data_IF_545595765119
#
_entry.id   IF_545595765119
#
_cell.length_a   1.000
_cell.length_b   1.000
_cell.length_c   1.000
_cell.angle_alpha   90.00
_cell.angle_beta   90.00
_cell.angle_gamma   90.00
#
_symmetry.space_group_name_H-M   'P 1'
#
loop_
_entity.id
_entity.type
_entity.pdbx_description
1 polymer ?
#
# COMPACT_ATOMS: atom_id res chain seq x y z
N UNK A 1 32.77 16.94 -14.04
CA UNK A 1 31.74 16.92 -13.35
C UNK A 1 30.65 16.62 -13.96
N UNK A 2 30.32 15.16 -14.56
CA UNK A 2 28.93 15.01 -15.49
C UNK A 2 27.86 14.50 -14.49
N UNK A 3 26.70 15.90 -14.88
CA UNK A 3 25.76 15.38 -13.71
C UNK A 3 25.00 13.55 -14.07
N UNK A 4 24.87 13.40 -12.84
CA UNK A 4 23.72 11.91 -12.34
C UNK A 4 22.22 12.04 -13.17
N UNK A 5 21.95 12.63 -14.12
CA UNK A 5 20.71 12.85 -14.55
C UNK A 5 20.48 11.87 -15.72
N UNK A 6 21.49 10.79 -16.23
CA UNK A 6 21.69 10.02 -17.02
C UNK A 6 21.55 8.80 -16.73
N UNK A 7 21.83 8.52 -15.53
CA UNK A 7 21.91 6.72 -14.27
C UNK A 7 20.33 6.14 -15.00
N UNK A 8 19.50 7.56 -13.91
CA UNK A 8 18.08 7.17 -13.59
C UNK A 8 17.18 6.49 -14.87
N UNK A 9 17.46 7.33 -16.14
CA UNK A 9 16.32 7.32 -17.11
C UNK A 9 16.99 5.78 -17.97
N UNK A 10 17.98 5.02 -17.51
CA UNK A 10 18.02 3.10 -17.72
C UNK A 10 17.73 2.03 -17.14
N UNK A 11 17.26 2.97 -15.74
CA UNK A 11 16.59 2.02 -14.61
C UNK A 11 14.89 2.21 -15.03
N UNK A 12 14.35 3.16 -15.17
CA UNK A 12 13.37 3.39 -16.15
C UNK A 12 13.09 2.80 -17.42
N UNK A 13 13.93 2.86 -17.97
CA UNK A 13 13.58 2.15 -19.38
C UNK A 13 13.43 0.64 -19.27
N UNK A 14 15.17 -0.14 -18.21
CA UNK A 14 14.78 -1.27 -18.32
C UNK A 14 13.62 -1.70 -17.94
N UNK A 15 13.04 -1.28 -16.84
CA UNK A 15 11.83 -0.93 -16.44
C UNK A 15 9.94 -1.55 -17.53
N UNK A 16 10.74 -0.47 -18.43
CA UNK A 16 9.81 -0.32 -19.35
C UNK A 16 9.93 -1.96 -20.59
N UNK A 17 11.05 -1.57 -20.85
CA UNK A 17 11.74 -2.85 -21.40
C UNK A 17 11.05 -4.37 -21.06
N UNK A 18 10.99 -4.36 -19.59
CA UNK A 18 10.55 -5.66 -19.22
C UNK A 18 8.81 -5.50 -18.87
N UNK A 19 8.33 -4.84 -18.97
CA UNK A 19 6.90 -4.68 -19.40
C UNK A 19 6.57 -4.86 -21.09
N UNK A 20 7.23 -4.95 -21.75
CA UNK A 20 7.11 -4.69 -22.89
C UNK A 20 7.26 -6.28 -23.19
N UNK A 21 8.30 -6.74 -22.57
CA UNK A 21 9.05 -7.49 -23.25
C UNK A 21 8.86 -9.21 -22.37
N UNK A 22 9.16 -9.10 -21.34
CA UNK A 22 8.48 -10.03 -20.16
C UNK A 22 7.50 -9.83 -19.09
N UNK A 23 6.25 -9.41 -19.25
CA UNK A 23 5.18 -9.15 -18.47
C UNK A 23 4.75 -10.53 -18.11
N UNK A 24 4.67 -10.59 -16.49
CA UNK A 24 4.37 -11.80 -16.06
C UNK A 24 2.81 -11.77 -16.85
N UNK A 25 2.02 -12.87 -16.10
CA UNK A 25 0.72 -13.08 -16.75
C UNK A 25 0.31 -13.98 -15.48
N UNK A 26 -1.06 -13.90 -15.00
CA UNK A 26 -1.58 -14.49 -13.42
C UNK A 26 -2.07 -15.68 -14.44
N UNK A 27 -1.84 -16.60 -13.76
CA UNK A 27 -2.28 -18.13 -14.09
C UNK A 27 -4.13 -18.00 -13.41
N UNK A 28 -4.66 -19.20 -14.32
CA UNK A 28 -5.95 -19.52 -13.48
C UNK A 28 -5.75 -20.00 -12.06
N UNK A 29 -4.62 -20.82 -11.66
CA UNK A 29 -4.52 -20.69 -10.06
C UNK A 29 -4.21 -19.33 -9.21
N UNK A 30 -3.49 -18.49 -9.50
CA UNK A 30 -3.51 -17.19 -9.12
C UNK A 30 -4.42 -16.20 -9.11
N UNK A 31 -5.45 -16.63 -10.23
CA UNK A 31 -6.74 -15.78 -9.93
C UNK A 31 -7.72 -16.41 -9.08
N UNK A 32 -7.95 -17.83 -8.96
CA UNK A 32 -8.29 -18.38 -7.73
C UNK A 32 -7.97 -18.35 -6.59
N UNK A 33 -6.54 -18.10 -6.02
CA UNK A 33 -6.33 -17.79 -5.28
C UNK A 33 -6.57 -16.12 -4.71
N UNK A 34 -6.83 -15.50 -5.90
CA UNK A 34 -7.33 -13.99 -5.50
C UNK A 34 -8.75 -14.24 -4.98
N UNK A 35 -9.40 -14.25 -5.68
CA UNK A 35 -10.60 -14.86 -5.49
C UNK A 35 -11.15 -15.79 -4.51
N UNK A 36 -10.83 -16.51 -3.71
CA UNK A 36 -10.73 -17.01 -2.63
C UNK A 36 -10.01 -16.47 -1.39
N UNK A 37 -8.53 -15.91 -1.47
CA UNK A 37 -7.72 -15.26 -0.17
C UNK A 37 -8.00 -13.65 -0.45
N UNK A 38 -8.33 -12.96 -1.38
CA UNK A 38 -8.34 -11.44 -1.00
C UNK A 38 -9.50 -10.92 -1.49
N UNK A 39 -10.12 -10.72 -0.85
CA UNK A 39 -11.79 -10.11 -0.14
C UNK A 39 -11.84 -9.07 -1.22
N UNK A 40 -11.21 -8.05 -0.81
CA UNK A 40 -11.19 -6.59 -2.14
C UNK A 40 -11.80 -7.17 -3.52
N UNK A 41 -10.44 -8.20 -3.96
CA UNK A 41 -10.90 -8.39 -4.96
C UNK A 41 -12.01 -9.06 -5.22
N UNK A 42 -11.80 -9.89 -4.55
CA UNK A 42 -13.60 -11.16 -4.64
C UNK A 42 -14.86 -10.30 -4.61
N UNK A 43 -15.10 -9.14 -4.52
CA UNK A 43 -16.01 -8.14 -4.31
C UNK A 43 -16.07 -7.02 -5.25
N UNK A 44 -15.08 -7.25 -6.18
CA UNK A 44 -15.17 -6.55 -7.73
C UNK A 44 -15.80 -6.55 -8.72
N UNK A 45 -16.77 -5.83 -9.71
CA UNK A 45 -17.24 -6.43 -10.80
C UNK A 45 -16.29 -7.13 -11.72
N UNK A 46 -16.18 -7.66 -12.23
CA UNK A 46 -15.90 -8.51 -13.47
C UNK A 46 -14.81 -7.38 -13.99
N UNK A 47 -15.44 -6.25 -14.50
CA UNK A 47 -14.74 -5.11 -15.46
C UNK A 47 -13.70 -4.61 -14.40
N UNK A 48 -13.78 -4.30 -13.04
CA UNK A 48 -13.06 -3.98 -12.23
C UNK A 48 -11.79 -5.38 -11.85
N UNK A 49 -12.17 -6.23 -11.99
CA UNK A 49 -11.97 -7.35 -11.72
C UNK A 49 -10.70 -7.85 -12.73
N UNK A 50 -11.02 -7.11 -13.96
CA UNK A 50 -9.80 -7.60 -15.41
C UNK A 50 -9.06 -6.14 -15.15
N UNK A 51 -9.24 -5.19 -15.41
CA UNK A 51 -8.34 -3.97 -14.35
C UNK A 51 -7.61 -3.98 -13.50
N UNK A 52 -8.03 -4.58 -12.56
CA UNK A 52 -7.24 -4.71 -11.07
C UNK A 52 -6.03 -6.13 -11.45
N UNK A 53 -6.50 -7.37 -12.58
CA UNK A 53 -5.54 -8.33 -12.63
C UNK A 53 -4.55 -7.62 -13.81
N UNK A 54 -4.87 -6.77 -14.75
CA UNK A 54 -3.62 -6.00 -15.35
C UNK A 54 -2.91 -5.21 -14.59
N UNK A 55 -3.30 -4.63 -13.47
CA UNK A 55 -2.34 -3.53 -12.68
C UNK A 55 -1.40 -4.62 -11.89
N UNK A 56 -2.26 -5.79 -11.89
CA UNK A 56 -1.23 -6.96 -10.61
C UNK A 56 -0.07 -7.27 -11.56
N UNK A 57 -0.13 -7.67 -12.92
CA UNK A 57 0.33 -8.12 -13.72
C UNK A 57 1.43 -6.98 -14.27
N UNK A 58 1.35 -5.90 -13.95
CA UNK A 58 2.16 -4.81 -14.07
C UNK A 58 3.08 -4.70 -12.76
N UNK A 59 2.56 -4.29 -11.42
CA UNK A 59 3.43 -4.71 -10.46
C UNK A 59 4.30 -6.26 -9.97
N UNK A 60 3.23 -7.36 -10.42
CA UNK A 60 4.44 -8.24 -10.10
C UNK A 60 5.68 -8.43 -11.14
N UNK A 61 5.56 -7.76 -12.03
CA UNK A 61 6.58 -7.21 -13.15
C UNK A 61 7.77 -6.43 -12.64
N UNK A 62 7.15 -5.59 -12.36
CA UNK A 62 8.27 -3.96 -11.88
C UNK A 62 8.40 -4.14 -10.54
N UNK A 63 8.02 -4.96 -10.04
CA UNK A 63 8.53 -5.29 -8.14
C UNK A 63 9.36 -6.15 -8.32
N UNK A 64 10.86 -6.04 -7.57
CA UNK A 64 11.36 -7.54 -7.22
C UNK A 64 11.40 -7.84 -5.65
N UNK A 65 10.86 -8.82 -5.50
CA UNK A 65 10.43 -9.57 -4.06
C UNK A 65 12.08 -10.60 -3.48
N UNK A 66 12.08 -9.88 -2.32
CA UNK A 66 13.47 -10.86 -1.71
C UNK A 66 12.95 -10.98 -0.35
N UNK A 67 13.57 -12.16 -0.12
CA UNK A 67 13.39 -12.81 0.90
C UNK A 67 14.53 -13.38 1.87
N UNK A 68 14.42 -12.83 3.10
CA UNK A 68 15.30 -12.59 4.45
C UNK A 68 14.99 -13.22 5.71
N UNK A 69 15.55 -13.40 6.46
CA UNK A 69 16.31 -14.41 7.78
C UNK A 69 15.87 -15.81 7.15
N UNK A 70 16.88 -16.21 6.46
CA UNK A 70 16.41 -17.59 6.07
C UNK A 70 15.38 -18.15 5.23
N UNK A 71 14.31 -17.07 4.86
CA UNK A 71 13.39 -17.53 3.59
C UNK A 71 14.12 -17.26 2.19
N UNK A 72 14.73 -18.39 1.78
CA UNK A 72 15.64 -18.72 0.51
C UNK A 72 14.44 -18.38 -0.94
N UNK A 73 13.26 -18.75 -0.37
CA UNK A 73 12.55 -19.40 -1.67
C UNK A 73 10.82 -18.08 -1.37
N UNK A 74 10.63 -16.79 -1.93
CA UNK A 74 9.59 -16.18 -2.28
C UNK A 74 8.44 -17.18 -2.90
N UNK A 75 7.64 -17.56 -2.24
CA UNK A 75 6.17 -18.16 -3.08
C UNK A 75 5.73 -17.24 -3.87
N UNK A 76 4.83 -17.65 -5.14
CA UNK A 76 3.97 -17.10 -5.73
C UNK A 76 2.80 -16.19 -4.85
N UNK A 77 2.63 -17.45 -4.01
CA UNK A 77 1.52 -16.22 -3.18
C UNK A 77 1.67 -15.38 -2.29
N UNK A 78 2.97 -15.04 -2.12
CA UNK A 78 3.61 -14.34 -1.16
C UNK A 78 3.41 -12.97 -2.23
N UNK A 79 4.33 -12.94 -3.08
CA UNK A 79 3.78 -11.89 -4.15
C UNK A 79 2.66 -11.78 -4.64
N UNK A 80 1.97 -12.70 -5.70
CA UNK A 80 0.82 -12.50 -5.39
C UNK A 80 -0.24 -11.34 -4.70
N UNK A 81 -0.18 -11.77 -3.39
CA UNK A 81 -0.69 -11.51 -1.92
C UNK A 81 -0.41 -10.08 -1.93
N UNK A 82 1.06 -9.49 -1.58
CA UNK A 82 1.51 -8.49 -1.40
C UNK A 82 1.42 -7.49 -2.67
N UNK A 83 1.61 -7.83 -4.32
CA UNK A 83 1.32 -7.13 -5.29
C UNK A 83 0.03 -6.96 -5.16
N UNK A 84 -1.36 -7.48 -5.04
CA UNK A 84 -2.17 -7.19 -4.55
C UNK A 84 -3.01 -6.07 -3.64
N UNK A 85 -1.99 -6.16 -2.29
CA UNK A 85 -2.10 -5.02 -1.73
C UNK A 85 -1.67 -3.86 -2.44
N UNK A 86 -1.02 -3.95 -2.93
CA UNK A 86 -0.23 -2.60 -3.38
C UNK A 86 -1.51 -2.10 -4.45
N UNK A 87 -1.90 -2.99 -5.40
CA UNK A 87 -3.03 -2.90 -6.71
C UNK A 87 -4.26 -2.03 -5.78
N UNK A 88 -4.38 -2.46 -4.54
CA UNK A 88 -5.47 -2.22 -4.08
C UNK A 88 -5.65 -0.58 -3.22
N UNK A 89 -4.39 -0.39 -2.78
CA UNK A 89 -4.37 1.07 -2.31
C UNK A 89 -3.88 2.21 -3.54
N UNK A 90 -4.07 1.80 -4.52
CA UNK A 90 -3.49 2.58 -5.59
C UNK A 90 -4.57 2.53 -6.77
N UNK A 91 -5.49 1.33 -6.25
CA UNK A 91 -6.63 0.63 -7.44
C UNK A 91 -7.19 2.11 -8.03
N UNK A 92 -7.73 3.58 -7.87
CA UNK A 92 -8.37 4.77 -8.21
C UNK A 92 -7.56 5.58 -8.91
N UNK A 93 -6.06 5.18 -9.22
CA UNK A 93 -5.21 5.86 -10.40
C UNK A 93 -5.12 4.57 -11.62
N UNK A 94 -5.27 5.12 -13.01
CA UNK A 94 -4.98 4.31 -14.05
C UNK A 94 -3.49 3.50 -14.01
N UNK A 95 -2.43 4.40 -13.73
CA UNK A 95 -1.35 3.62 -13.80
C UNK A 95 -0.05 4.08 -12.73
N UNK A 96 -0.46 4.04 -11.73
CA UNK A 96 -0.13 4.30 -10.35
C UNK A 96 0.97 3.10 -9.97
N UNK A 97 2.16 2.78 -9.84
CA UNK A 97 3.24 1.74 -9.50
C UNK A 97 3.55 1.89 -8.55
N UNK A 98 3.98 3.12 -8.09
CA UNK A 98 5.04 3.46 -7.18
C UNK A 98 6.56 2.61 -7.35
N UNK A 99 7.15 3.81 -8.61
CA UNK A 99 8.66 3.17 -9.34
C UNK A 99 9.82 3.37 -8.35
N UNK A 100 9.74 3.72 -7.25
CA UNK A 100 10.32 4.04 -6.77
C UNK A 100 10.71 2.92 -5.76
N UNK A 101 9.50 2.49 -4.92
CA UNK A 101 9.75 1.90 -4.80
C UNK A 101 10.11 -0.09 -5.25
N UNK A 102 10.67 -0.02 -5.70
CA UNK A 102 10.95 -1.68 -6.75
C UNK A 102 11.54 -2.72 -5.93
N UNK A 103 11.72 -2.24 -4.27
CA UNK A 103 12.32 -3.83 -3.87
C UNK A 103 11.23 -4.31 -2.82
N UNK A 104 11.06 -4.94 -2.28
CA UNK A 104 10.20 -5.48 -1.55
C UNK A 104 11.13 -6.86 -0.60
N UNK A 105 11.20 -6.28 0.83
CA UNK A 105 11.87 -7.58 1.04
C UNK A 105 10.82 -8.01 2.27
N UNK A 106 11.08 -9.53 2.42
CA UNK A 106 9.93 -10.35 3.32
C UNK A 106 10.84 -10.86 3.82
N UNK A 107 10.26 -11.09 5.47
CA UNK A 107 10.70 -11.33 6.31
C UNK A 107 9.97 -12.42 6.81
N UNK A 108 10.20 -13.60 7.62
CA UNK A 108 9.00 -14.34 7.61
C UNK A 108 8.16 -14.32 9.05
N UNK A 109 8.74 -13.55 9.65
CA UNK A 109 8.51 -13.44 10.99
C UNK A 109 8.51 -11.89 11.29
N UNK A 110 8.36 -10.83 12.71
CA UNK A 110 9.29 -10.12 12.97
C UNK A 110 10.78 -10.18 13.15
N UNK A 111 11.04 -9.14 12.84
CA UNK A 111 12.69 -8.68 12.16
C UNK A 111 13.60 -7.64 13.52
N UNK A 112 14.47 -7.83 13.39
CA UNK A 112 15.24 -6.99 14.29
C UNK A 112 15.64 -5.88 13.18
N UNK A 113 15.53 -4.78 13.04
CA UNK A 113 15.90 -4.08 12.05
C UNK A 113 17.70 -3.42 12.80
N UNK A 114 18.25 -3.53 12.31
CA UNK A 114 19.59 -3.12 12.01
C UNK A 114 19.97 -1.67 12.12
N UNK A 115 19.11 -1.18 11.49
CA UNK A 115 19.19 0.47 11.12
C UNK A 115 18.22 1.05 12.57
N UNK A 116 16.93 0.75 12.81
CA UNK A 116 16.75 1.50 13.80
C UNK A 116 16.87 0.94 15.45
N UNK A 117 17.17 -0.26 15.15
CA UNK A 117 17.63 -0.60 16.22
C UNK A 117 16.41 -1.43 17.00
N UNK A 118 15.26 -1.74 16.86
CA UNK A 118 14.24 -2.14 16.96
C UNK A 118 13.71 -3.21 16.77
N UNK A 119 12.34 -4.19 16.57
CA UNK A 119 12.09 -5.00 16.38
C UNK A 119 10.86 -4.73 15.65
N UNK A 120 10.93 -4.41 14.11
CA UNK A 120 10.14 -4.20 13.60
C UNK A 120 8.99 -4.88 12.72
N UNK A 121 7.78 -5.08 12.77
CA UNK A 121 6.27 -5.87 11.57
C UNK A 121 6.94 -5.25 10.11
N UNK A 122 6.97 -4.11 10.30
CA UNK A 122 7.30 -3.42 8.65
C UNK A 122 8.15 -2.26 8.58
N UNK A 123 8.72 -1.44 7.77
CA UNK A 123 9.42 -0.97 7.54
C UNK A 123 9.58 0.05 6.11
N UNK A 124 9.40 1.22 5.65
CA UNK A 124 9.57 1.54 4.45
C UNK A 124 11.06 2.73 4.18
N UNK A 125 11.72 2.48 3.47
CA UNK A 125 13.15 2.53 2.91
C UNK A 125 13.42 3.83 2.09
N UNK A 126 12.94 5.36 2.25
CA UNK A 126 12.58 5.89 0.75
C UNK A 126 14.06 5.87 -0.24
N UNK A 127 15.33 5.71 1.14
CA UNK A 127 16.75 6.57 0.42
C UNK A 127 17.35 4.61 -0.26
N UNK A 128 16.72 3.77 -0.06
CA UNK A 128 16.87 2.44 -1.03
C UNK A 128 15.78 2.11 -1.56
N UNK A 129 14.64 2.61 -1.72
CA UNK A 129 13.13 2.42 -2.62
C UNK A 129 12.95 0.95 -2.08
N UNK A 130 12.86 0.49 -0.65
CA UNK A 130 12.40 -0.86 -0.44
C UNK A 130 10.99 -0.25 0.82
N UNK A 131 10.32 -1.17 0.74
CA UNK A 131 9.32 -1.92 1.40
C UNK A 131 10.03 -3.26 2.15
N UNK A 132 9.17 -3.11 3.67
CA UNK A 132 9.98 -3.99 4.10
C UNK A 132 8.38 -4.83 4.77
N UNK A 133 8.30 -6.07 5.24
CA UNK A 133 7.09 -6.39 5.93
C UNK A 133 7.65 -7.86 6.23
N UNK A 134 6.85 -8.14 7.54
CA UNK A 134 6.61 -9.57 7.98
C UNK A 134 5.75 -10.36 7.22
N UNK A 135 5.91 -11.52 6.78
CA UNK A 135 4.91 -12.17 6.31
C UNK A 135 3.91 -12.71 7.30
N UNK A 136 4.33 -13.30 8.49
CA UNK A 136 3.53 -13.56 9.94
C UNK A 136 2.50 -12.33 9.53
N UNK A 137 2.94 -11.28 9.97
CA UNK A 137 2.40 -9.84 10.10
C UNK A 137 1.25 -9.87 9.18
N UNK A 138 1.86 -9.67 7.85
CA UNK A 138 1.15 -9.50 6.48
C UNK A 138 -0.43 -10.22 6.40
N UNK A 139 -0.07 -11.77 6.56
CA UNK A 139 -1.01 -13.23 6.71
C UNK A 139 -2.23 -12.79 7.43
N UNK A 140 -1.88 -12.06 9.14
CA UNK A 140 -2.67 -11.98 10.32
C UNK A 140 -3.49 -10.46 9.70
N UNK A 141 -3.15 -9.93 8.97
CA UNK A 141 -3.51 -8.23 9.00
C UNK A 141 -5.09 -8.45 7.77
N UNK A 142 -4.27 -9.90 6.43
CA UNK A 142 -5.43 -10.09 5.68
C UNK A 142 -6.47 -11.29 6.74
N UNK A 143 -6.51 -12.03 7.67
CA UNK A 143 -7.48 -12.51 8.38
C UNK A 143 -8.44 -12.10 8.76
N UNK A 144 -7.88 -10.77 9.51
CA UNK A 144 -8.96 -10.31 10.26
C UNK A 144 -9.10 -9.00 9.58
N UNK A 145 -10.31 -9.05 8.76
CA UNK A 145 -10.65 -7.11 8.14
C UNK A 145 -11.40 -6.34 9.24
N UNK A 146 -11.47 -6.80 10.65
CA UNK A 146 -12.94 -5.90 11.30
C UNK A 146 -11.99 -5.49 12.73
N UNK A 147 -10.12 -5.49 13.09
CA UNK A 147 -9.75 -4.91 13.99
C UNK A 147 -9.28 -3.23 13.72
N UNK A 148 -8.92 -2.99 12.37
CA UNK A 148 -7.75 -1.69 11.96
C UNK A 148 -6.47 -2.21 11.54
N UNK A 149 -6.13 -3.08 11.31
CA UNK A 149 -4.52 -3.45 11.74
C UNK A 149 -3.90 -4.39 10.56
N UNK A 150 -3.69 -3.74 9.31
CA UNK A 150 -3.02 -4.59 8.62
C UNK A 150 -1.85 -4.10 8.15
N UNK A 151 -0.95 -4.52 8.31
CA UNK A 151 0.56 -4.22 7.95
C UNK A 151 0.86 -4.06 6.56
N UNK A 152 0.09 -5.12 5.15
CA UNK A 152 0.48 -4.57 4.08
C UNK A 152 -0.28 -3.11 3.76
N UNK A 153 -1.77 -2.95 4.16
CA UNK A 153 -1.82 -1.54 3.69
C UNK A 153 -1.22 -0.43 4.65
N UNK A 154 -0.75 -0.45 5.85
CA UNK A 154 -0.04 0.19 6.29
C UNK A 154 1.11 0.71 5.97
N UNK A 155 1.85 -0.18 5.45
CA UNK A 155 3.23 0.30 4.83
C UNK A 155 3.26 0.32 3.34
N UNK A 156 2.01 -0.09 2.27
CA UNK A 156 1.86 0.60 1.55
C UNK A 156 1.32 1.82 1.31
N UNK A 157 0.62 2.55 2.56
CA UNK A 157 0.29 3.91 2.71
C UNK A 157 1.69 4.72 2.66
N UNK A 158 2.65 4.34 3.35
CA UNK A 158 3.83 4.90 4.35
C UNK A 158 4.43 5.15 2.63
N UNK A 159 4.66 3.81 1.50
CA UNK A 159 5.08 4.36 0.54
C UNK A 159 4.76 5.30 -0.56
N UNK A 160 2.99 5.09 -0.66
CA UNK A 160 2.72 6.09 -1.49
C UNK A 160 2.73 7.05 -1.46
N UNK A 161 2.69 7.89 0.04
CA UNK A 161 2.69 9.41 0.24
C UNK A 161 4.03 9.79 0.02
N UNK A 162 5.12 8.94 0.15
CA UNK A 162 6.51 9.17 -0.28
C UNK A 162 6.93 9.34 -1.62
N UNK A 163 6.04 8.59 -2.60
CA UNK A 163 6.13 8.17 -3.68
C UNK A 163 5.77 9.83 -4.47
N UNK A 164 4.84 10.08 -4.04
CA UNK A 164 4.49 11.41 -4.64
C UNK A 164 5.10 12.39 -3.95
N UNK A 165 6.09 12.46 -3.20
CA UNK A 165 7.11 13.64 -3.03
C UNK A 165 8.66 13.21 -3.85
N UNK A 166 8.26 12.22 -4.89
CA UNK A 166 9.95 12.03 -5.30
C UNK A 166 9.62 12.52 -7.07
N UNK A 167 10.11 13.14 -7.48
CA UNK A 167 9.67 14.45 -8.87
C UNK A 167 10.65 13.30 -9.93
N UNK A 168 11.64 12.41 -9.95
CA UNK A 168 12.68 12.10 -10.93
C UNK A 168 12.25 10.75 -11.65
N UNK A 169 10.93 10.11 -11.08
CA UNK A 169 10.06 9.17 -11.59
C UNK A 169 9.22 9.08 -12.47
N UNK A 170 8.44 10.09 -12.69
CA UNK A 170 7.20 10.43 -13.71
C UNK A 170 6.09 10.24 -12.97
N UNK A 171 6.05 9.48 -11.67
CA UNK A 171 4.64 9.05 -10.84
C UNK A 171 5.06 9.58 -9.49
N UNK A 172 4.72 11.74 -9.43
CA UNK A 172 5.11 12.49 -8.50
C UNK A 172 3.50 13.35 -8.10
N UNK A 173 3.55 14.12 -7.53
CA UNK A 173 2.22 14.63 -7.51
C UNK A 173 0.99 14.77 -7.77
N UNK A 174 0.76 13.09 -7.50
CA UNK A 174 -0.58 12.49 -8.08
C UNK A 174 -1.99 12.85 -7.15
N UNK A 175 -1.92 13.31 -6.01
CA UNK A 175 -2.19 13.63 -5.23
C UNK A 175 -3.42 15.17 -5.27
N UNK A 176 -4.19 15.94 -5.01
CA UNK A 176 -4.76 16.92 -5.18
C UNK A 176 -4.21 17.70 -3.61
N UNK A 177 -3.36 18.29 -4.41
CA UNK A 177 -2.37 19.40 -3.05
C UNK A 177 -4.19 20.35 -2.41
N UNK A 178 -5.08 19.72 -2.64
CA UNK A 178 -6.27 21.11 -1.85
C UNK A 178 -6.73 19.78 -0.79
N UNK A 179 -7.25 19.24 -1.33
CA UNK A 179 -7.73 17.42 -0.79
C UNK A 179 -6.46 17.10 0.06
N UNK A 180 -5.56 16.88 -0.28
CA UNK A 180 -4.68 16.90 1.01
C UNK A 180 -4.08 17.62 2.06
N UNK A 181 -4.40 19.09 1.94
CA UNK A 181 -4.03 20.00 2.45
C UNK A 181 -5.44 19.90 3.96
N UNK A 182 -6.80 19.87 2.99
CA UNK A 182 -8.30 19.49 3.86
C UNK A 182 -7.55 18.20 5.06
N UNK A 183 -7.27 16.84 4.16
CA UNK A 183 -6.88 15.87 5.07
C UNK A 183 -6.24 15.80 6.25
N UNK A 184 -4.69 17.14 6.14
CA UNK A 184 -4.10 17.16 6.98
C UNK A 184 -4.34 17.77 8.18
N UNK A 185 -5.52 18.80 7.32
CA UNK A 185 -6.00 19.83 8.75
C UNK A 185 -6.94 19.36 9.72
N UNK A 186 -7.69 18.43 8.46
CA UNK A 186 -8.92 17.04 9.76
C UNK A 186 -8.10 15.98 10.70
N UNK A 187 -6.71 15.56 9.92
CA UNK A 187 -6.14 14.61 10.19
C UNK A 187 -5.69 14.97 11.84
N UNK A 188 -4.91 16.43 11.85
CA UNK A 188 -4.28 16.99 13.66
C UNK A 188 -5.49 17.24 13.80
N UNK A 189 -7.06 17.67 13.87
CA UNK A 189 -8.30 17.39 15.10
C UNK A 189 -8.16 16.19 15.19
N UNK A 190 -8.14 15.18 14.39
CA UNK A 190 -8.49 13.33 15.51
C UNK A 190 -7.59 13.35 15.71
N UNK A 191 -6.22 13.46 15.47
CA UNK A 191 -4.52 13.27 16.40
C UNK A 191 -4.84 13.71 17.91
N UNK A 192 -5.41 15.24 17.74
CA UNK A 192 -6.00 15.68 19.24
C UNK A 192 -6.84 15.19 19.80
N UNK A 193 -7.51 14.62 19.61
CA UNK A 193 -8.84 13.64 20.28
C UNK A 193 -8.70 12.28 20.63
N UNK A 194 -7.61 11.68 19.74
CA UNK A 194 -6.45 10.61 20.24
C UNK A 194 -5.62 10.78 21.71
N UNK A 195 -4.92 11.85 21.47
CA UNK A 195 -4.04 12.23 22.44
C UNK A 195 -4.85 12.28 23.63
N UNK A 196 -6.38 13.36 23.80
CA UNK A 196 -7.20 13.38 25.01
C UNK A 196 -7.31 11.81 24.94
N UNK A 197 -7.31 11.25 24.58
CA UNK A 197 -7.83 9.52 25.17
C UNK A 197 -9.35 9.37 24.73
N UNK A 198 -9.86 10.60 23.92
CA UNK A 198 -11.25 10.31 22.94
C UNK A 198 -11.22 8.88 22.57
N UNK A 199 -12.76 8.45 22.29
CA UNK A 199 -12.80 6.70 21.86
C UNK A 199 -12.83 7.49 20.13
N UNK A 200 -12.00 6.87 19.24
CA UNK A 200 -12.35 7.25 18.17
C UNK A 200 -12.12 5.90 17.31
N UNK A 201 -12.46 5.62 16.24
CA UNK A 201 -12.55 4.01 15.13
C UNK A 201 -10.39 3.59 14.61
N UNK A 202 -9.81 4.86 14.99
CA UNK A 202 -8.48 5.00 15.15
C UNK A 202 -8.20 4.60 16.16
N UNK A 203 -6.97 3.13 16.40
CA UNK A 203 -5.86 2.88 17.23
C UNK A 203 -5.20 3.95 17.51
N UNK A 204 -4.68 3.66 19.17
CA UNK A 204 -3.97 5.23 19.84
C UNK A 204 -2.78 5.36 19.01
N UNK A 205 -2.12 4.50 18.24
CA UNK A 205 -0.43 4.59 17.14
C UNK A 205 -0.61 5.54 16.55
N UNK A 206 -2.47 5.98 15.99
CA UNK A 206 -2.14 7.06 14.87
C UNK A 206 -1.82 8.51 15.28
N UNK A 207 -1.72 8.63 16.88
CA UNK A 207 -1.54 10.25 17.23
C UNK A 207 -0.12 10.11 17.28
N UNK A 208 0.62 9.58 16.72
CA UNK A 208 2.23 9.66 16.92
C UNK A 208 2.93 10.83 15.67
N UNK A 209 2.49 10.55 14.96
CA UNK A 209 2.55 11.29 13.94
C UNK A 209 1.52 11.86 12.64
N UNK A 210 1.78 12.49 11.23
CA UNK A 210 1.08 12.57 10.43
C UNK A 210 1.34 11.50 9.32
N UNK A 211 2.46 11.05 9.36
CA UNK A 211 2.64 9.85 8.89
C UNK A 211 2.01 8.23 8.70
N UNK A 212 2.26 8.15 10.46
CA UNK A 212 1.56 7.11 10.93
C UNK A 212 0.19 7.12 10.83
N UNK A 213 -0.31 8.42 11.59
CA UNK A 213 -1.88 9.08 11.17
C UNK A 213 -2.41 8.22 9.99
N UNK A 214 -2.03 9.04 8.50
CA UNK A 214 -2.20 8.79 7.39
C UNK A 214 -2.39 7.24 6.93
N UNK A 215 -0.98 6.19 7.63
CA UNK A 215 -1.43 4.63 7.35
C UNK A 215 -2.51 4.04 8.01
N UNK A 216 -2.29 4.24 9.56
CA UNK A 216 -3.89 3.88 10.33
C UNK A 216 -4.91 4.09 9.49
N UNK A 217 -5.10 5.70 9.44
CA UNK A 217 -6.49 6.29 8.56
C UNK A 217 -6.87 5.28 7.27
N UNK A 218 -5.79 4.91 6.50
CA UNK A 218 -5.82 3.63 5.16
C UNK A 218 -6.05 2.47 5.60
N UNK A 219 -5.38 1.71 6.31
CA UNK A 219 -6.08 0.82 7.21
C UNK A 219 -7.66 0.86 7.83
N UNK A 220 -8.05 1.60 8.56
CA UNK A 220 -9.48 1.80 8.64
C UNK A 220 -10.16 2.04 7.49
N UNK A 221 -9.96 2.86 6.64
CA UNK A 221 -10.38 2.96 5.43
C UNK A 221 -10.69 2.01 4.51
N UNK A 222 -9.83 0.70 4.13
CA UNK A 222 -9.86 -0.57 3.40
C UNK A 222 -10.78 -1.60 4.30
N UNK A 223 -10.51 -1.62 5.80
CA UNK A 223 -10.89 -2.48 6.39
C UNK A 223 -12.70 -2.31 7.00
N UNK A 224 -12.62 -1.07 7.66
CA UNK A 224 -13.43 -0.95 8.46
C UNK A 224 -14.63 0.46 7.58
N UNK A 225 -14.52 0.46 6.37
CA UNK A 225 -14.91 1.74 5.94
C UNK A 225 -16.03 2.08 6.29
N UNK A 226 -17.31 1.36 6.68
CA UNK A 226 -19.08 1.51 6.71
C UNK A 226 -18.59 2.34 8.35
N UNK A 227 -17.59 1.95 9.45
CA UNK A 227 -17.85 2.69 11.32
C UNK A 227 -16.58 3.90 10.35
N UNK A 228 -15.89 3.94 9.88
CA UNK A 228 -15.14 5.49 9.62
C UNK A 228 -15.93 5.92 8.94
N UNK A 229 -16.96 5.91 8.04
CA UNK A 229 -17.94 6.93 7.31
C UNK A 229 -18.80 7.21 8.57
N UNK A 230 -19.18 6.24 9.67
CA UNK A 230 -20.02 6.60 10.26
C UNK A 230 -19.63 7.36 11.53
N UNK A 231 -18.54 7.39 11.86
CA UNK A 231 -17.46 8.26 12.66
C UNK A 231 -17.25 9.45 12.14
N UNK A 232 -16.59 9.65 10.71
CA UNK A 232 -16.30 11.08 10.51
C UNK A 232 -16.46 11.53 8.91
N UNK A 233 -17.59 10.92 8.71
CA UNK A 233 -18.02 11.37 6.50
C UNK A 233 -16.79 12.52 6.55
N UNK A 234 -16.95 13.34 7.08
CA UNK A 234 -15.72 14.61 6.24
C UNK A 234 -14.44 13.74 6.34
N UNK A 235 -14.02 13.56 6.99
CA UNK A 235 -12.36 12.94 6.95
C UNK A 235 -12.26 11.42 6.04
N UNK A 236 -13.58 10.63 6.34
CA UNK A 236 -13.58 9.40 5.31
C UNK A 236 -13.88 10.15 3.87
N UNK A 237 -14.54 11.21 3.49
CA UNK A 237 -14.83 11.74 2.19
C UNK A 237 -13.71 12.38 1.82
N UNK A 238 -13.17 13.25 2.80
CA UNK A 238 -11.48 13.76 2.03
C UNK A 238 -10.75 12.12 1.51
N UNK A 239 -10.85 11.08 2.08
CA UNK A 239 -10.13 9.80 1.81
C UNK A 239 -10.92 9.53 0.30
N UNK A 240 -11.59 9.07 0.13
CA UNK A 240 -12.53 9.03 -1.08
C UNK A 240 -12.21 10.02 -2.09
N UNK A 241 -11.99 11.28 -2.10
CA UNK A 241 -11.49 11.76 -2.98
C UNK A 241 -9.86 11.97 -3.10
N UNK A 242 -9.03 11.41 -2.16
CA UNK A 242 -7.96 11.54 -2.15
C UNK A 242 -7.36 10.01 -2.76
N UNK A 243 -8.01 8.78 -2.64
CA UNK A 243 -7.40 7.74 -2.88
C UNK A 243 -8.20 7.23 -4.30
N UNK A 244 -9.59 8.34 -4.76
CA UNK A 244 -9.92 8.27 -5.83
C UNK A 244 -10.94 6.83 -5.99
N UNK A 245 -11.06 6.24 -4.40
CA UNK A 245 -11.75 4.94 -4.74
C UNK A 245 -13.00 5.22 -3.28
N UNK A 246 -13.99 4.61 -3.24
CA UNK A 246 -15.05 4.36 -2.12
C UNK A 246 -15.05 2.37 -1.82
N UNK A 247 -14.35 2.50 -0.81
CA UNK A 247 -14.17 0.62 -0.51
C UNK A 247 -15.44 0.10 -0.14
N UNK A 248 -16.67 1.16 0.19
CA UNK A 248 -18.08 0.99 1.06
C UNK A 248 -19.19 0.21 -0.65
N UNK A 249 -18.61 0.88 -1.49
CA UNK A 249 -19.26 0.61 -2.69
C UNK A 249 -18.93 -1.40 -3.20
N UNK A 250 -17.97 -1.81 -2.78
CA UNK A 250 -17.50 -3.28 -3.04
C UNK A 250 -17.88 -3.93 -1.80
N UNK A 251 -17.63 -3.71 -0.29
CA UNK A 251 -17.95 -3.94 0.97
C UNK A 251 -19.57 -4.21 0.98
N UNK A 252 -20.51 -5.18 0.95
CA UNK A 252 -22.01 -5.20 1.15
C UNK A 252 -21.87 -5.59 2.79
N UNK A 253 -22.99 -4.28 3.18
CA UNK A 253 -22.84 -4.58 4.65
C UNK A 253 -23.84 -5.89 5.31
#
# INVERSE_FOLDING_TARGET
MLPLYRMNSFLSLLDELRLLFNRVRLTKQEVEILEHKFPYYARLSEQHKSEFRKKLEVILTSKSFIGRSGLRIVTPEMKLLIGATIVMVTFGWNDLRLPHFSKILIYPDTYYSTISKQYHRGEVNPRLGIIVMSWSCFLAGMEDQSDGVNLGIHEVAHALKLENQIYYNDESEFFNPEVYRTFQNLANKEMLHLKAGTLTVFRSSASIDEDEFFAVALETFFEKPHEFFGYNPELYGTLVQLMRQDPRVWIRS
#
